data_IF_239159185725
#
_entry.id   IF_239159185725
#
_cell.length_a   1.000
_cell.length_b   1.000
_cell.length_c   1.000
_cell.angle_alpha   90.00
_cell.angle_beta   90.00
_cell.angle_gamma   90.00
#
_symmetry.space_group_name_H-M   'P 1'
#
loop_
_entity.id
_entity.type
_entity.pdbx_description
1 polymer ?
#
# COMPACT_ATOMS: atom_id res chain seq x y z
N UNK A 1 -0.39 41.67 -82.71
CA UNK A 1 0.22 40.48 -83.25
C UNK A 1 1.26 41.02 -82.11
N UNK A 2 1.62 40.36 -80.88
CA UNK A 2 2.82 40.43 -80.22
C UNK A 2 2.68 39.19 -79.16
N UNK A 3 3.93 38.88 -78.76
CA UNK A 3 4.30 37.48 -78.80
C UNK A 3 4.54 37.05 -77.16
N UNK A 4 4.21 35.97 -76.57
CA UNK A 4 4.73 35.49 -75.69
C UNK A 4 4.23 34.19 -75.79
N UNK A 5 6.20 33.63 -75.50
CA UNK A 5 6.70 32.82 -74.65
C UNK A 5 6.02 31.19 -74.36
N UNK A 6 6.74 30.29 -75.13
CA UNK A 6 6.91 28.98 -74.73
C UNK A 6 7.04 28.70 -72.89
N UNK A 7 6.18 27.53 -72.67
CA UNK A 7 6.36 26.87 -71.43
C UNK A 7 6.23 25.16 -71.62
N UNK A 8 7.36 24.62 -71.34
CA UNK A 8 7.03 23.17 -71.84
C UNK A 8 6.55 22.47 -71.10
N UNK A 9 6.29 21.21 -72.30
CA UNK A 9 5.39 19.90 -71.69
C UNK A 9 5.71 19.09 -69.70
N UNK A 10 4.21 19.22 -69.11
CA UNK A 10 4.10 18.42 -67.91
C UNK A 10 4.19 17.05 -68.08
N UNK A 11 5.46 15.99 -68.38
CA UNK A 11 4.90 14.79 -67.87
C UNK A 11 4.08 14.02 -67.22
N UNK A 12 3.42 13.56 -66.82
CA UNK A 12 2.71 12.51 -66.08
C UNK A 12 3.56 11.87 -65.25
N UNK A 13 3.78 12.24 -63.67
CA UNK A 13 4.54 11.60 -62.71
C UNK A 13 4.15 9.93 -62.43
N UNK A 14 5.08 9.12 -62.88
CA UNK A 14 4.68 7.89 -62.99
C UNK A 14 4.56 7.77 -61.26
N UNK A 15 3.77 6.13 -60.97
CA UNK A 15 3.32 6.06 -59.78
C UNK A 15 4.65 5.07 -59.32
N UNK A 16 5.39 5.73 -58.17
CA UNK A 16 6.10 4.21 -57.12
C UNK A 16 5.69 3.38 -57.08
N UNK A 17 6.23 2.70 -57.42
CA UNK A 17 5.68 0.98 -56.80
C UNK A 17 5.57 0.51 -55.37
N UNK A 18 4.29 0.49 -54.79
CA UNK A 18 4.37 0.22 -53.48
C UNK A 18 4.96 -1.04 -52.76
N UNK A 19 5.94 -1.10 -52.02
CA UNK A 19 7.06 -1.49 -51.13
C UNK A 19 5.82 -2.90 -50.38
N UNK A 20 5.23 -4.29 -50.99
CA UNK A 20 4.46 -4.68 -50.21
C UNK A 20 5.78 -5.71 -48.98
N UNK A 21 7.19 -5.39 -48.98
CA UNK A 21 8.39 -6.05 -48.11
C UNK A 21 7.86 -4.86 -46.92
N UNK A 22 7.68 -3.59 -46.84
CA UNK A 22 7.76 -2.91 -45.98
C UNK A 22 6.37 -3.37 -44.48
N UNK A 23 5.46 -3.87 -45.77
CA UNK A 23 3.74 -4.11 -45.62
C UNK A 23 4.48 -5.49 -44.36
N UNK A 24 4.94 -6.55 -45.04
CA UNK A 24 4.94 -7.62 -44.47
C UNK A 24 6.18 -7.72 -43.18
N UNK A 25 7.20 -6.75 -43.40
CA UNK A 25 7.78 -6.66 -42.70
C UNK A 25 7.42 -6.19 -40.75
N UNK A 26 6.06 -4.99 -40.97
CA UNK A 26 5.37 -3.93 -40.26
C UNK A 26 4.01 -5.24 -39.60
N UNK A 27 3.78 -6.23 -39.96
CA UNK A 27 2.95 -7.05 -39.37
C UNK A 27 3.78 -8.60 -38.40
N UNK A 28 5.41 -8.74 -39.17
CA UNK A 28 6.18 -9.66 -38.52
C UNK A 28 6.60 -8.91 -36.91
N UNK A 29 6.53 -7.77 -37.33
CA UNK A 29 6.83 -6.78 -36.06
C UNK A 29 5.78 -6.69 -35.03
N UNK A 30 4.65 -6.34 -35.30
CA UNK A 30 3.60 -6.28 -34.60
C UNK A 30 3.11 -7.76 -34.26
N UNK A 31 3.44 -8.73 -35.19
CA UNK A 31 3.07 -10.10 -34.51
C UNK A 31 4.21 -10.37 -33.38
N UNK A 32 4.95 -10.17 -33.62
CA UNK A 32 6.06 -10.48 -32.20
C UNK A 32 5.88 -9.51 -31.20
N UNK A 33 5.82 -8.43 -31.29
CA UNK A 33 5.23 -7.53 -30.48
C UNK A 33 4.26 -7.91 -29.32
N UNK A 34 2.89 -8.10 -30.33
CA UNK A 34 1.63 -9.16 -29.87
C UNK A 34 1.95 -10.51 -28.65
N UNK A 35 2.65 -10.74 -29.57
CA UNK A 35 3.54 -12.78 -29.16
C UNK A 35 3.97 -12.25 -28.26
N UNK A 36 4.83 -11.32 -27.75
CA UNK A 36 5.50 -10.84 -26.44
C UNK A 36 4.56 -10.64 -25.14
N UNK A 37 3.99 -9.51 -25.97
CA UNK A 37 3.19 -9.16 -24.98
C UNK A 37 2.60 -10.57 -24.13
N UNK A 38 1.42 -11.16 -25.02
CA UNK A 38 0.96 -12.17 -24.69
C UNK A 38 1.85 -13.50 -23.73
N UNK A 39 2.85 -13.75 -24.59
CA UNK A 39 3.97 -14.57 -23.76
C UNK A 39 4.43 -13.97 -21.93
N UNK A 40 4.46 -12.74 -22.51
CA UNK A 40 4.77 -11.89 -21.16
C UNK A 40 3.97 -12.19 -20.06
N UNK A 41 2.65 -11.53 -20.37
CA UNK A 41 1.02 -12.24 -19.66
C UNK A 41 1.00 -13.43 -19.24
N UNK A 42 1.09 -14.55 -19.86
CA UNK A 42 0.65 -15.83 -19.73
C UNK A 42 1.92 -16.33 -18.95
N UNK A 43 2.83 -16.42 -19.23
CA UNK A 43 4.12 -16.32 -18.15
C UNK A 43 4.38 -15.72 -17.04
N UNK A 44 4.01 -14.49 -16.72
CA UNK A 44 3.96 -13.79 -15.80
C UNK A 44 2.42 -14.40 -14.37
N UNK A 45 1.57 -15.20 -14.93
CA UNK A 45 0.70 -16.15 -14.29
C UNK A 45 1.25 -17.54 -13.72
N UNK A 46 1.86 -17.96 -14.25
CA UNK A 46 2.97 -19.53 -14.34
C UNK A 46 3.82 -19.04 -13.82
N UNK A 47 4.93 -18.48 -13.50
CA UNK A 47 6.28 -18.26 -13.40
C UNK A 47 6.55 -17.74 -11.86
N UNK A 48 5.17 -16.91 -11.30
CA UNK A 48 5.50 -16.26 -10.06
C UNK A 48 5.83 -16.93 -8.84
N UNK A 49 6.60 -16.50 -7.90
CA UNK A 49 6.46 -16.95 -6.62
C UNK A 49 5.13 -17.34 -5.93
N UNK A 50 4.59 -18.76 -5.69
CA UNK A 50 3.52 -19.06 -5.20
C UNK A 50 3.57 -17.95 -4.05
N UNK A 51 2.48 -17.81 -3.62
CA UNK A 51 2.02 -17.13 -2.56
C UNK A 51 2.15 -18.48 -1.62
N UNK A 52 3.56 -18.70 -0.62
CA UNK A 52 3.42 -19.46 0.37
C UNK A 52 2.32 -20.47 0.74
N UNK A 53 2.59 -21.58 0.16
CA UNK A 53 1.28 -22.97 0.65
C UNK A 53 0.87 -22.27 1.95
N UNK A 54 -0.71 -22.03 1.78
CA UNK A 54 -1.43 -22.06 2.85
C UNK A 54 -1.55 -23.27 3.63
N UNK A 55 -0.15 -23.31 4.58
CA UNK A 55 -0.47 -24.26 6.02
C UNK A 55 -1.85 -25.38 5.76
N UNK A 56 -2.03 -26.39 6.97
CA UNK A 56 -3.50 -26.68 7.23
C UNK A 56 -3.92 -25.26 8.29
N UNK A 57 -4.98 -24.67 8.35
CA UNK A 57 -5.91 -23.65 9.15
C UNK A 57 -5.84 -25.10 10.46
N UNK A 58 -5.12 -24.27 11.42
CA UNK A 58 -5.50 -24.99 12.71
C UNK A 58 -6.97 -24.52 12.43
N UNK A 59 -7.34 -25.22 13.66
CA UNK A 59 -9.08 -24.06 14.03
C UNK A 59 -8.68 -22.73 15.32
N UNK A 60 -8.69 -21.82 14.46
CA UNK A 60 -8.66 -20.63 15.03
C UNK A 60 -9.36 -21.04 15.53
N UNK A 61 -9.60 -20.41 16.96
CA UNK A 61 -10.96 -19.92 17.73
C UNK A 61 -11.29 -18.52 17.65
N UNK A 62 -11.94 -18.69 16.07
CA UNK A 62 -12.95 -17.88 16.07
C UNK A 62 -12.83 -17.41 17.01
N UNK A 63 -13.15 -15.95 17.90
CA UNK A 63 -13.60 -15.66 18.84
C UNK A 63 -14.92 -15.41 19.00
N UNK A 64 -15.81 -16.24 18.63
CA UNK A 64 -17.25 -16.51 17.94
C UNK A 64 -17.78 -16.93 18.83
N UNK A 65 -18.54 -15.21 19.49
CA UNK A 65 -19.14 -15.11 20.57
C UNK A 65 -20.22 -15.62 20.08
N UNK A 66 -21.24 -17.44 20.32
CA UNK A 66 -22.44 -17.47 20.17
C UNK A 66 -23.33 -16.72 19.66
N UNK A 67 -23.81 -15.71 20.51
CA UNK A 67 -24.58 -14.94 20.40
C UNK A 67 -24.44 -13.57 19.83
N UNK A 68 -23.45 -13.59 18.74
CA UNK A 68 -23.22 -12.43 17.89
C UNK A 68 -23.90 -13.18 16.60
N UNK A 69 -24.73 -14.21 16.22
CA UNK A 69 -25.76 -14.50 15.63
C UNK A 69 -26.35 -12.76 14.96
N UNK A 70 -25.89 -12.36 14.36
CA UNK A 70 -26.70 -11.13 13.51
C UNK A 70 -26.72 -11.44 12.03
N UNK A 71 -27.22 -12.51 12.18
CA UNK A 71 -27.43 -13.40 10.84
C UNK A 71 -28.18 -12.23 9.89
N UNK A 72 -27.10 -12.19 8.78
CA UNK A 72 -27.94 -11.27 8.03
C UNK A 72 -29.24 -10.02 8.25
N UNK A 73 -28.84 -9.44 9.32
CA UNK A 73 -29.92 -8.78 9.85
C UNK A 73 -29.92 -7.81 9.11
N UNK A 74 -29.56 -7.03 8.43
CA UNK A 74 -30.29 -6.05 7.18
C UNK A 74 -30.12 -6.07 5.73
N UNK A 75 -30.36 -5.34 4.88
CA UNK A 75 -30.07 -5.51 3.68
C UNK A 75 -28.46 -5.48 3.03
N UNK A 76 -28.00 -4.60 4.04
CA UNK A 76 -27.09 -4.13 3.37
C UNK A 76 -25.88 -5.41 4.37
N UNK A 77 -26.03 -6.60 5.21
CA UNK A 77 -24.92 -7.42 5.16
C UNK A 77 -25.36 -8.51 4.39
N UNK A 78 -26.51 -8.44 3.83
CA UNK A 78 -27.02 -9.73 2.73
C UNK A 78 -25.69 -9.24 1.32
N UNK A 79 -25.80 -7.93 1.33
CA UNK A 79 -25.32 -6.99 0.28
C UNK A 79 -23.52 -7.52 0.43
N UNK A 80 -23.14 -7.25 1.44
CA UNK A 80 -21.72 -7.94 1.32
C UNK A 80 -21.64 -9.19 1.52
N UNK A 81 -22.71 -10.07 1.97
CA UNK A 81 -22.23 -11.20 2.02
C UNK A 81 -22.47 -12.47 0.78
N UNK A 82 -22.99 -11.52 -0.19
CA UNK A 82 -22.74 -11.72 -1.75
C UNK A 82 -21.57 -11.40 -2.67
N UNK A 83 -21.66 -10.14 -1.64
CA UNK A 83 -20.07 -9.73 -2.78
C UNK A 83 -18.75 -10.25 -2.15
N UNK A 84 -18.97 -10.74 -0.48
CA UNK A 84 -17.52 -11.14 -0.26
C UNK A 84 -17.60 -12.90 -0.81
N UNK A 85 -18.47 -13.84 -1.50
CA UNK A 85 -18.66 -14.83 -1.94
C UNK A 85 -18.57 -14.83 -3.22
N UNK A 86 -18.44 -14.32 -3.43
CA UNK A 86 -18.26 -13.63 -5.39
C UNK A 86 -16.75 -13.60 -5.24
N UNK A 87 -16.28 -12.75 -4.30
CA UNK A 87 -14.92 -12.03 -4.18
C UNK A 87 -13.87 -13.94 -4.31
N UNK A 88 -14.70 -14.63 -3.07
CA UNK A 88 -13.83 -15.92 -2.76
C UNK A 88 -14.03 -16.67 -3.74
N UNK A 89 -15.16 -16.59 -4.62
CA UNK A 89 -15.45 -17.43 -6.15
C UNK A 89 -14.36 -16.94 -7.06
N UNK A 90 -13.64 -16.03 -7.49
CA UNK A 90 -13.64 -15.05 -8.52
C UNK A 90 -14.04 -14.53 -9.25
N UNK A 91 -15.45 -14.37 -8.84
CA UNK A 91 -16.84 -13.89 -9.78
C UNK A 91 -17.00 -12.10 -10.21
N UNK A 92 -16.44 -11.95 -11.04
CA UNK A 92 -16.82 -10.70 -10.92
C UNK A 92 -18.16 -10.18 -11.33
N UNK A 93 -18.73 -10.96 -12.40
CA UNK A 93 -19.91 -10.26 -12.31
C UNK A 93 -20.97 -10.50 -11.41
N UNK A 94 -21.12 -11.53 -10.25
CA UNK A 94 -21.72 -11.60 -9.37
C UNK A 94 -21.46 -10.47 -8.31
N UNK A 95 -20.37 -10.46 -8.37
CA UNK A 95 -19.75 -8.80 -7.14
C UNK A 95 -20.09 -8.25 -7.60
N UNK A 96 -20.12 -7.64 -9.03
CA UNK A 96 -21.14 -6.20 -9.47
C UNK A 96 -22.57 -5.89 -10.04
N UNK A 97 -23.19 -7.32 -8.92
CA UNK A 97 -24.89 -7.90 -9.24
C UNK A 97 -25.54 -6.70 -8.35
N UNK A 98 -24.27 -6.13 -7.27
CA UNK A 98 -25.25 -5.46 -6.46
C UNK A 98 -24.85 -4.08 -6.07
N UNK A 99 -24.45 -3.50 -7.40
CA UNK A 99 -23.60 -2.29 -7.66
C UNK A 99 -24.07 -1.33 -9.02
N UNK A 100 -25.13 -0.39 -9.02
CA UNK A 100 -25.42 0.16 -9.94
C UNK A 100 -24.37 1.70 -10.33
N UNK A 101 -25.05 2.52 -11.72
CA UNK A 101 -24.34 3.41 -11.90
C UNK A 101 -22.58 3.65 -12.00
N UNK A 102 -22.30 4.84 -11.21
CA UNK A 102 -20.96 5.17 -10.18
C UNK A 102 -19.90 4.19 -9.78
N UNK A 103 -21.17 3.64 -8.79
CA UNK A 103 -20.71 2.24 -7.72
C UNK A 103 -19.64 1.05 -8.67
N UNK A 104 -20.96 0.51 -9.88
CA UNK A 104 -20.62 -0.60 -10.37
C UNK A 104 -19.37 -0.34 -11.43
N UNK A 105 -19.27 1.13 -11.68
CA UNK A 105 -17.63 1.79 -12.73
C UNK A 105 -16.86 1.47 -11.67
N UNK A 106 -16.83 2.35 -10.18
CA UNK A 106 -15.73 2.30 -9.53
C UNK A 106 -15.77 0.38 -8.68
N UNK A 107 -16.20 -0.14 -8.81
CA UNK A 107 -16.30 -1.53 -7.90
C UNK A 107 -15.18 -2.47 -9.34
N UNK A 108 -15.95 -1.96 -10.36
CA UNK A 108 -14.89 -2.70 -11.41
C UNK A 108 -13.96 -2.23 -12.13
N UNK A 109 -13.49 -0.89 -11.49
CA UNK A 109 -12.20 -0.45 -11.90
C UNK A 109 -11.40 -1.29 -10.50
N UNK A 110 -11.91 -0.92 -9.34
CA UNK A 110 -11.09 -1.29 -7.83
C UNK A 110 -10.58 -3.29 -8.41
N UNK A 111 -11.81 -3.24 -8.93
CA UNK A 111 -11.46 -5.14 -9.52
C UNK A 111 -10.63 -5.91 -10.59
N UNK A 112 -10.63 -5.11 -11.50
CA UNK A 112 -9.55 -5.00 -12.42
C UNK A 112 -7.97 -4.68 -12.50
N UNK A 113 -7.93 -3.55 -11.19
CA UNK A 113 -6.52 -2.72 -10.83
C UNK A 113 -6.15 -4.12 -9.80
N UNK A 114 -6.76 -4.53 -8.88
CA UNK A 114 -6.36 -5.39 -7.88
C UNK A 114 -6.02 -6.60 -8.42
N UNK A 115 -7.00 -7.45 -9.52
CA UNK A 115 -6.56 -8.29 -10.51
C UNK A 115 -5.12 -8.17 -11.09
N UNK A 116 -4.82 -6.85 -11.52
CA UNK A 116 -3.65 -7.04 -12.58
C UNK A 116 -2.88 -6.77 -11.26
N UNK A 117 -2.80 -5.99 -10.09
CA UNK A 117 -1.79 -6.37 -9.39
C UNK A 117 -1.82 -8.42 -8.39
N UNK A 118 -3.06 -8.58 -8.82
CA UNK A 118 -2.44 -9.79 -8.49
C UNK A 118 -2.80 -10.38 -6.54
N UNK A 119 -4.05 -10.14 -6.27
CA UNK A 119 -4.93 -10.36 -5.20
C UNK A 119 -5.06 -11.54 -5.29
N UNK A 120 -5.35 -12.57 -3.81
CA UNK A 120 -5.68 -13.97 -3.81
C UNK A 120 -6.78 -14.09 -2.79
N UNK A 121 -6.99 -13.22 -1.83
CA UNK A 121 -8.06 -13.24 -1.13
C UNK A 121 -8.38 -11.99 -0.60
N UNK A 122 -9.66 -11.12 -0.65
CA UNK A 122 -10.74 -10.50 -0.45
C UNK A 122 -11.12 -10.02 0.39
N UNK A 123 -11.59 -8.63 1.37
CA UNK A 123 -13.07 -8.21 1.64
C UNK A 123 -13.66 -7.33 1.96
N UNK A 124 -14.74 -7.11 1.60
CA UNK A 124 -15.38 -6.03 1.88
C UNK A 124 -16.52 -5.76 3.22
N UNK A 125 -16.01 -5.10 4.51
CA UNK A 125 -16.95 -5.59 5.21
C UNK A 125 -17.14 -4.00 5.94
N UNK A 126 -18.87 -3.52 6.61
CA UNK A 126 -18.78 -2.45 7.48
C UNK A 126 -17.97 -2.09 8.14
N UNK A 127 -17.51 -0.97 8.81
CA UNK A 127 -16.44 -0.45 9.89
C UNK A 127 -17.43 -0.49 10.89
N UNK A 128 -19.00 0.02 10.93
CA UNK A 128 -20.04 -0.37 11.74
C UNK A 128 -21.49 -0.29 11.13
N UNK A 129 -22.36 -1.56 11.51
CA UNK A 129 -23.34 -1.72 11.40
C UNK A 129 -24.42 -0.47 10.88
N UNK A 130 -24.36 0.28 11.79
CA UNK A 130 -25.46 1.31 11.20
C UNK A 130 -25.26 2.14 9.96
N UNK A 131 -26.23 2.35 9.21
CA UNK A 131 -26.13 2.95 8.20
C UNK A 131 -26.64 4.43 8.27
N UNK A 132 -25.92 5.41 8.09
CA UNK A 132 -26.59 6.84 8.57
C UNK A 132 -27.90 7.28 8.43
N UNK A 133 -28.38 8.71 8.66
CA UNK A 133 -29.56 8.98 7.76
C UNK A 133 -29.45 9.33 6.75
N UNK A 134 -28.29 9.69 5.85
CA UNK A 134 -27.66 9.70 4.40
C UNK A 134 -27.92 8.22 3.39
N UNK A 135 -28.08 7.09 4.25
CA UNK A 135 -27.86 5.79 3.38
C UNK A 135 -26.80 5.53 3.51
N UNK A 136 -25.99 6.12 3.73
CA UNK A 136 -24.19 5.95 4.07
C UNK A 136 -23.54 5.19 5.06
N UNK A 137 -22.81 4.18 4.67
CA UNK A 137 -22.00 3.21 5.67
C UNK A 137 -20.12 3.19 5.03
N UNK A 138 -19.44 3.35 6.03
CA UNK A 138 -17.92 3.23 6.01
C UNK A 138 -17.59 1.82 5.70
N UNK A 139 -17.02 1.02 4.94
CA UNK A 139 -16.56 0.22 4.60
C UNK A 139 -14.88 -0.10 4.47
N UNK A 140 -14.50 -1.31 5.32
CA UNK A 140 -13.13 -1.56 4.33
C UNK A 140 -13.56 -2.37 3.72
N UNK A 141 -12.67 -1.41 2.46
CA UNK A 141 -12.38 -2.79 1.24
C UNK A 141 -11.19 -2.68 1.04
N UNK A 142 -10.44 -4.40 0.43
CA UNK A 142 -9.47 -4.97 0.90
C UNK A 142 -9.09 -5.78 0.24
N UNK A 143 -7.85 -6.20 -0.41
CA UNK A 143 -7.21 -7.16 -0.64
C UNK A 143 -5.59 -7.93 -0.46
N UNK A 144 -5.62 -9.00 -0.15
CA UNK A 144 -4.31 -9.32 0.21
C UNK A 144 -3.59 -9.66 -1.17
N UNK A 145 -3.13 -8.49 -1.91
CA UNK A 145 -1.89 -8.24 -2.45
C UNK A 145 -0.51 -8.97 -2.31
N UNK A 146 0.47 -9.31 -3.68
CA UNK A 146 0.97 -9.89 -3.60
C UNK A 146 2.35 -9.69 -2.09
N UNK A 147 2.79 -10.55 -1.83
CA UNK A 147 3.55 -10.12 -0.69
C UNK A 147 2.86 -9.80 0.64
N UNK A 148 1.97 -10.46 0.66
CA UNK A 148 0.75 -10.50 2.19
C UNK A 148 2.25 -10.61 3.33
N UNK A 149 1.76 -9.62 4.06
CA UNK A 149 2.60 -9.96 5.63
C UNK A 149 1.69 -11.19 6.01
N UNK A 150 2.18 -11.47 6.87
CA UNK A 150 1.75 -12.94 7.89
C UNK A 150 2.33 -13.00 8.75
N UNK A 151 1.86 -12.62 9.90
CA UNK A 151 2.88 -12.92 11.25
C UNK A 151 3.02 -14.97 11.59
N UNK A 152 4.17 -15.16 11.93
CA UNK A 152 4.51 -16.74 11.85
C UNK A 152 3.82 -17.36 12.71
N UNK A 153 3.55 -18.09 12.62
CA UNK A 153 2.58 -18.95 13.59
C UNK A 153 3.15 -19.39 15.00
N UNK A 154 3.56 -18.64 16.22
CA UNK A 154 4.11 -19.02 17.65
C UNK A 154 4.50 -18.47 17.84
N UNK A 155 4.87 -17.23 17.61
CA UNK A 155 5.37 -15.62 17.38
C UNK A 155 4.62 -15.26 19.20
N UNK A 156 3.58 -15.25 19.35
CA UNK A 156 2.43 -15.51 20.28
C UNK A 156 1.74 -13.78 20.31
N UNK A 157 1.88 -13.45 18.54
CA UNK A 157 0.86 -12.53 17.82
C UNK A 157 -0.26 -13.13 18.11
N UNK A 158 -1.55 -12.14 18.39
CA UNK A 158 -3.21 -12.88 17.81
C UNK A 158 -3.18 -13.09 16.82
N UNK A 159 -2.73 -12.28 15.75
CA UNK A 159 -3.14 -12.62 14.26
C UNK A 159 -1.99 -14.04 13.82
N UNK A 160 -1.36 -14.36 14.35
CA UNK A 160 -0.59 -15.38 13.94
C UNK A 160 -1.15 -16.27 13.13
N UNK A 161 -0.65 -16.43 11.89
CA UNK A 161 -1.01 -17.03 10.06
C UNK A 161 -2.49 -16.88 9.85
N UNK A 162 -2.34 -15.56 10.29
CA UNK A 162 -3.54 -15.16 9.66
C UNK A 162 -3.45 -13.99 8.21
N UNK A 163 -4.01 -13.78 7.28
CA UNK A 163 -3.94 -12.66 6.45
C UNK A 163 -3.96 -11.50 6.53
N UNK A 164 -3.03 -10.47 6.30
CA UNK A 164 -3.13 -9.55 6.30
C UNK A 164 -3.17 -8.60 5.57
N UNK A 165 -4.45 -7.96 5.19
CA UNK A 165 -5.17 -7.38 3.80
C UNK A 165 -4.77 -5.81 4.04
N UNK A 166 -4.76 -5.80 2.64
CA UNK A 166 -4.21 -4.09 2.05
C UNK A 166 -6.00 -3.36 2.06
N UNK A 167 -6.35 -3.18 2.89
CA UNK A 167 -7.81 -2.58 3.01
C UNK A 167 -7.86 -1.17 3.28
N UNK A 168 -8.63 -0.23 2.82
CA UNK A 168 -8.62 1.38 2.96
C UNK A 168 -10.51 1.60 3.26
N UNK A 169 -10.43 2.33 3.90
CA UNK A 169 -11.83 3.00 4.17
C UNK A 169 -12.86 3.70 2.77
N UNK A 170 -13.70 3.18 2.45
CA UNK A 170 -15.11 3.99 1.45
C UNK A 170 -15.93 4.07 2.23
N UNK A 171 -16.56 5.05 1.77
CA UNK A 171 -17.99 5.30 2.10
C UNK A 171 -18.73 4.55 0.80
N UNK A 172 -19.97 3.80 1.29
CA UNK A 172 -21.17 3.38 0.53
C UNK A 172 -22.30 4.25 0.67
N UNK A 173 -22.48 4.31 -0.51
CA UNK A 173 -24.37 4.94 -0.46
C UNK A 173 -25.44 3.87 -1.04
N UNK A 174 -26.41 3.37 0.05
CA UNK A 174 -27.52 2.40 -0.57
C UNK A 174 -28.71 3.39 -1.22
N UNK A 175 -29.54 2.35 -2.13
CA UNK A 175 -30.47 2.65 -3.01
C UNK A 175 -31.50 3.17 -1.54
N UNK A 176 -32.17 4.01 -1.75
CA UNK A 176 -33.36 5.13 -0.34
C UNK A 176 -34.38 3.73 -0.97
N UNK A 177 -35.04 3.41 0.46
CA UNK A 177 -35.61 2.41 1.35
C UNK A 177 -35.31 1.03 1.66
N UNK A 178 -34.42 0.95 1.44
CA UNK A 178 -33.68 -0.03 2.08
C UNK A 178 -33.12 0.46 3.47
N UNK A 179 -34.57 0.31 4.00
CA UNK A 179 -34.88 -0.13 5.35
C UNK A 179 -33.15 -0.29 6.36
N UNK A 180 -32.54 0.42 6.52
CA UNK A 180 -31.32 -0.12 7.42
C UNK A 180 -32.04 -0.02 8.83
N UNK A 181 -32.99 -1.24 9.34
CA UNK A 181 -33.01 -0.92 10.68
C UNK A 181 -32.32 -1.37 11.28
N UNK A 182 -31.81 -0.91 12.83
CA UNK A 182 -30.69 -1.25 13.74
C UNK A 182 -30.90 -2.38 14.06
N UNK A 183 -29.43 -3.01 14.14
CA UNK A 183 -29.16 -4.39 14.13
C UNK A 183 -30.09 -5.23 15.65
N UNK A 184 -30.40 -4.32 16.51
CA UNK A 184 -31.35 -4.56 17.59
C UNK A 184 -32.63 -4.55 17.27
N UNK A 185 -33.21 -4.16 16.44
CA UNK A 185 -34.37 -3.91 16.04
C UNK A 185 -35.29 -5.48 15.47
N UNK A 186 -34.85 -6.26 15.02
CA UNK A 186 -35.12 -6.93 13.95
C UNK A 186 -34.53 -8.46 14.16
N UNK A 187 -34.00 -9.36 15.72
CA UNK A 187 -34.29 -10.40 15.93
C UNK A 187 -35.56 -11.06 16.31
N UNK A 188 -36.44 -11.35 15.29
CA UNK A 188 -37.86 -11.82 15.21
C UNK A 188 -38.17 -12.05 13.74
N UNK A 189 -37.12 -11.43 12.79
CA UNK A 189 -37.27 -11.87 11.12
C UNK A 189 -36.77 -13.48 10.95
N UNK A 190 -37.25 -14.48 10.72
CA UNK A 190 -36.85 -15.33 10.03
C UNK A 190 -36.45 -15.77 8.30
N UNK A 191 -36.74 -14.98 7.87
CA UNK A 191 -36.10 -14.61 5.98
C UNK A 191 -34.88 -14.10 6.03
N UNK A 192 -33.80 -14.37 5.34
CA UNK A 192 -32.82 -13.25 5.00
C UNK A 192 -33.52 -12.06 4.27
N UNK A 193 -32.81 -11.27 4.91
CA UNK A 193 -33.69 -9.97 3.79
C UNK A 193 -32.37 -9.86 2.51
N UNK A 194 -33.60 -9.39 1.55
CA UNK A 194 -33.33 -9.25 0.26
C UNK A 194 -31.72 -7.87 0.34
N UNK A 195 -31.05 -8.57 -0.38
CA UNK A 195 -29.28 -7.18 -1.00
C UNK A 195 -30.48 -5.84 -1.16
N UNK A 196 -29.64 -5.21 -0.29
CA UNK A 196 -29.38 -3.76 -1.04
C UNK A 196 -28.34 -3.14 -2.02
N UNK A 197 -28.87 -2.60 -2.97
CA UNK A 197 -27.78 -1.89 -3.89
C UNK A 197 -27.38 -0.94 -3.74
N UNK A 198 -26.02 -0.85 -3.86
CA UNK A 198 -24.94 0.14 -4.02
C UNK A 198 -25.20 1.24 -5.04
N UNK A 199 -25.08 2.64 -4.84
CA UNK A 199 -25.67 3.62 -5.77
C UNK A 199 -24.38 4.42 -5.95
N UNK A 200 -23.57 4.56 -4.62
CA UNK A 200 -22.40 5.17 -4.83
C UNK A 200 -20.61 4.20 -3.61
N UNK A 201 -19.57 4.37 -4.62
CA UNK A 201 -18.62 3.85 -3.09
C UNK A 201 -17.14 5.19 -3.77
N UNK A 202 -16.75 5.30 -3.17
CA UNK A 202 -16.28 6.49 -2.90
C UNK A 202 -14.84 6.73 -1.80
N UNK A 203 -13.30 6.59 -1.80
CA UNK A 203 -12.48 6.90 -0.88
C UNK A 203 -12.71 7.70 0.58
N UNK A 204 -12.82 7.35 1.28
CA UNK A 204 -13.35 7.82 3.10
C UNK A 204 -12.27 9.45 3.24
N UNK A 205 -11.57 8.86 2.75
CA UNK A 205 -10.46 9.86 2.99
C UNK A 205 -9.50 10.38 1.76
N UNK A 206 -8.22 9.75 1.89
CA UNK A 206 -7.52 9.79 0.50
C UNK A 206 -7.81 8.55 -0.55
N UNK A 207 -7.79 9.34 -1.52
CA UNK A 207 -7.81 8.12 -2.71
C UNK A 207 -6.97 7.77 -2.84
N UNK A 208 -7.22 6.11 -3.10
CA UNK A 208 -5.80 5.39 -3.38
C UNK A 208 -5.05 5.27 -4.86
N UNK A 209 -4.00 5.01 -4.91
CA UNK A 209 -3.57 5.03 -6.67
C UNK A 209 -4.45 3.91 -7.83
N UNK A 210 -5.13 2.90 -7.15
CA UNK A 210 -5.87 2.26 -7.47
C UNK A 210 -7.44 2.68 -8.33
N UNK A 211 -7.85 3.79 -7.42
CA UNK A 211 -8.83 4.24 -7.61
C UNK A 211 -9.29 5.08 -8.75
N UNK A 212 -8.18 6.17 -9.39
CA UNK A 212 -8.35 7.02 -10.42
C UNK A 212 -8.39 6.36 -11.92
N UNK A 213 -7.83 5.43 -12.07
CA UNK A 213 -7.97 5.14 -13.71
C UNK A 213 -7.59 3.68 -13.84
N UNK A 214 -7.09 3.03 -15.04
CA UNK A 214 -6.49 1.90 -15.13
C UNK A 214 -4.82 1.94 -14.81
N UNK A 215 -4.03 0.76 -14.26
CA UNK A 215 -3.12 0.71 -13.95
C UNK A 215 -2.23 0.22 -14.92
N UNK A 216 -1.00 0.12 -14.80
CA UNK A 216 -0.13 -0.66 -15.40
C UNK A 216 0.84 -1.17 -14.34
N UNK A 217 1.30 -2.75 -14.47
CA UNK A 217 1.69 -3.25 -13.34
C UNK A 217 3.35 -3.98 -13.75
N UNK A 218 3.97 -3.75 -12.85
CA UNK A 218 5.14 -4.64 -13.36
C UNK A 218 5.85 -5.17 -12.08
N UNK A 219 5.92 -6.40 -12.09
CA UNK A 219 6.16 -7.57 -10.71
C UNK A 219 7.71 -8.26 -10.86
N UNK A 220 7.60 -8.41 -9.60
CA UNK A 220 9.61 -9.07 -9.88
C UNK A 220 9.60 -9.80 -8.15
N UNK A 221 10.49 -10.81 -7.86
CA UNK A 221 10.28 -12.02 -6.69
C UNK A 221 10.25 -10.81 -5.44
N UNK A 222 10.31 -9.55 -5.26
CA UNK A 222 10.16 -9.16 -3.86
C UNK A 222 9.22 -7.69 -3.60
N UNK A 223 8.87 -7.34 -4.98
CA UNK A 223 8.11 -6.01 -5.42
C UNK A 223 6.70 -6.26 -6.72
N UNK A 224 5.83 -5.46 -6.14
CA UNK A 224 4.76 -5.56 -6.99
C UNK A 224 5.16 -3.80 -7.41
N UNK A 225 5.74 -3.61 -8.50
CA UNK A 225 5.71 -2.04 -8.87
C UNK A 225 4.48 -1.69 -9.85
N UNK A 226 3.33 -0.45 -9.28
CA UNK A 226 2.81 -0.13 -10.25
C UNK A 226 2.62 1.43 -10.45
N UNK A 227 1.78 1.90 -11.28
CA UNK A 227 1.63 3.45 -11.82
C UNK A 227 0.20 3.42 -12.69
N UNK A 228 -0.04 4.50 -12.58
CA UNK A 228 -0.94 4.55 -13.52
C UNK A 228 -1.20 4.23 -15.12
N UNK A 229 -1.75 4.16 -16.19
CA UNK A 229 -1.63 3.33 -17.45
C UNK A 229 -0.37 4.00 -18.31
N UNK A 230 -0.86 5.50 -17.92
CA UNK A 230 -0.15 6.59 -18.79
C UNK A 230 1.67 6.45 -18.29
N UNK A 231 2.00 5.95 -17.15
CA UNK A 231 3.08 5.96 -16.45
C UNK A 231 3.89 4.16 -16.60
N UNK A 232 3.30 3.95 -17.50
CA UNK A 232 3.87 2.08 -18.02
C UNK A 232 5.56 2.57 -18.00
N UNK A 233 5.93 3.39 -18.43
CA UNK A 233 7.56 3.49 -18.75
C UNK A 233 7.71 3.94 -17.52
N UNK A 234 7.23 4.75 -16.65
CA UNK A 234 8.47 4.96 -14.98
C UNK A 234 8.05 3.71 -14.40
N UNK A 235 6.97 2.90 -14.27
CA UNK A 235 7.26 1.76 -13.74
C UNK A 235 7.72 0.63 -14.20
N UNK A 236 7.92 0.41 -15.49
CA UNK A 236 8.70 -0.88 -16.55
C UNK A 236 10.63 -0.09 -15.87
N UNK A 237 10.84 0.98 -16.09
CA UNK A 237 12.25 1.69 -15.87
C UNK A 237 12.91 1.74 -14.08
N UNK A 238 11.99 1.64 -13.29
CA UNK A 238 12.12 1.65 -11.87
C UNK A 238 11.51 -0.06 -11.28
N UNK A 239 11.10 -0.85 -11.98
CA UNK A 239 10.68 -2.11 -10.89
C UNK A 239 11.83 -2.51 -10.70
N UNK A 240 13.36 -3.15 -11.40
CA UNK A 240 14.25 -3.32 -11.29
C UNK A 240 14.98 -2.40 -10.29
N UNK A 241 14.90 -1.36 -9.82
CA UNK A 241 15.36 -0.60 -8.90
C UNK A 241 14.41 -0.71 -7.37
N UNK A 242 13.45 -0.60 -7.76
CA UNK A 242 11.86 -1.41 -6.80
C UNK A 242 13.10 -2.46 -5.72
N UNK A 243 13.14 -3.76 -7.22
CA UNK A 243 13.58 -5.10 -6.53
C UNK A 243 14.38 -4.88 -5.61
N UNK A 244 16.33 -4.46 -6.40
CA UNK A 244 17.13 -3.96 -5.45
C UNK A 244 17.00 -3.72 -3.74
N UNK A 245 15.98 -2.62 -4.06
CA UNK A 245 15.83 -1.92 -2.84
C UNK A 245 14.92 -2.26 -1.61
N UNK A 246 14.46 -3.50 -2.06
CA UNK A 246 13.39 -4.41 -1.50
C UNK A 246 14.43 -5.52 -0.78
N UNK A 247 15.51 -6.44 -1.31
CA UNK A 247 16.11 -7.22 -1.58
C UNK A 247 17.05 -6.06 0.09
N UNK A 248 17.56 -5.53 -0.74
CA UNK A 248 18.61 -4.26 0.28
C UNK A 248 17.75 -4.01 2.05
N UNK A 249 16.35 -3.76 2.00
CA UNK A 249 15.75 -3.55 3.00
C UNK A 249 15.26 -4.73 3.99
N UNK A 250 14.97 -5.75 3.05
CA UNK A 250 14.75 -7.38 3.85
C UNK A 250 15.96 -7.55 4.32
N UNK A 251 17.36 -7.70 3.66
CA UNK A 251 18.96 -8.18 4.08
C UNK A 251 18.94 -7.31 5.32
N UNK A 252 18.79 -5.80 5.36
CA UNK A 252 19.08 -5.22 6.50
C UNK A 252 18.52 -5.24 7.56
N UNK A 253 16.98 -5.49 7.83
CA UNK A 253 16.45 -5.69 8.63
C UNK A 253 16.41 -7.22 9.56
N UNK A 254 16.44 -8.69 8.53
CA UNK A 254 17.73 -9.99 9.13
C UNK A 254 18.59 -9.62 9.78
N UNK A 255 19.94 -9.09 9.48
CA UNK A 255 21.10 -8.97 9.66
C UNK A 255 20.64 -7.94 10.98
N UNK A 256 19.51 -7.12 11.29
CA UNK A 256 19.82 -6.24 12.52
C UNK A 256 18.74 -7.86 13.90
N UNK A 257 18.65 -9.01 13.14
CA UNK A 257 17.72 -9.75 13.81
C UNK A 257 16.36 -9.98 13.82
N UNK A 258 15.74 -8.82 12.92
CA UNK A 258 14.32 -9.02 12.86
C UNK A 258 13.91 -10.22 11.99
N UNK A 259 12.55 -10.65 11.92
CA UNK A 259 11.62 -11.76 11.32
C UNK A 259 10.83 -10.98 10.76
N UNK A 260 11.25 -10.77 9.14
CA UNK A 260 9.98 -9.83 8.51
C UNK A 260 9.24 -10.40 8.23
N UNK A 261 7.51 -10.06 8.65
CA UNK A 261 6.36 -10.57 8.26
C UNK A 261 5.98 -10.68 6.87
N UNK A 262 6.66 -10.09 6.60
CA UNK A 262 6.72 -9.99 4.61
C UNK A 262 8.08 -10.59 3.82
N UNK A 263 7.60 -11.11 2.54
CA UNK A 263 8.88 -11.19 1.60
C UNK A 263 8.89 -10.35 0.75
N UNK A 264 8.02 -9.23 0.78
CA UNK A 264 8.29 -8.22 -0.29
C UNK A 264 7.03 -6.99 -0.08
N UNK A 265 7.03 -6.30 -1.36
CA UNK A 265 6.30 -4.98 -1.18
C UNK A 265 5.44 -4.74 -2.50
N UNK A 266 4.18 -4.28 -1.92
CA UNK A 266 3.32 -3.71 -3.05
C UNK A 266 3.26 -1.78 -2.61
N UNK A 267 3.69 -1.31 -4.24
CA UNK A 267 4.53 0.16 -4.31
C UNK A 267 3.76 0.83 -5.56
N UNK A 268 3.20 1.76 -4.96
CA UNK A 268 2.64 2.82 -6.49
C UNK A 268 3.67 4.38 -6.77
N UNK A 269 3.89 4.31 -8.03
CA UNK A 269 4.58 5.49 -8.20
C UNK A 269 4.10 6.27 -9.43
N UNK A 270 4.34 7.45 -9.17
CA UNK A 270 4.42 8.41 -10.16
C UNK A 270 4.87 9.64 -10.19
N UNK A 271 5.40 10.43 -11.92
CA UNK A 271 5.82 11.44 -11.91
C UNK A 271 5.02 12.63 -11.98
N UNK A 272 3.93 12.86 -11.71
CA UNK A 272 2.49 13.64 -11.37
C UNK A 272 2.69 14.42 -9.93
N UNK A 273 3.05 15.46 -9.36
CA UNK A 273 3.15 15.91 -8.42
C UNK A 273 1.86 16.43 -7.88
N UNK A 274 0.69 16.66 -8.84
CA UNK A 274 -0.25 16.90 -8.17
C UNK A 274 -0.96 15.65 -7.76
N UNK A 275 -0.55 14.54 -8.79
CA UNK A 275 -1.15 13.25 -8.32
C UNK A 275 -0.72 12.25 -6.83
N UNK A 276 0.51 12.46 -6.79
CA UNK A 276 1.18 12.25 -5.63
C UNK A 276 0.44 13.05 -4.26
N UNK A 277 0.38 14.47 -4.63
CA UNK A 277 0.15 15.23 -2.72
C UNK A 277 -1.66 14.89 -2.70
N UNK A 278 -2.49 14.64 -3.44
CA UNK A 278 -3.87 14.25 -3.99
C UNK A 278 -3.95 12.85 -3.15
N UNK A 279 -3.21 11.51 -3.71
CA UNK A 279 -2.64 9.85 -2.92
C UNK A 279 -2.31 10.41 -1.52
N UNK A 280 -1.62 11.36 -0.96
CA UNK A 280 -1.09 11.37 -0.06
C UNK A 280 -1.67 12.32 1.35
N UNK A 281 -2.15 13.36 0.48
CA UNK A 281 -3.10 14.23 1.41
C UNK A 281 -4.44 13.99 1.36
N UNK A 282 -5.56 13.73 0.18
CA UNK A 282 -6.68 14.01 -0.21
C UNK A 282 -7.12 15.52 -0.36
N UNK A 283 -7.69 15.76 0.89
CA UNK A 283 -8.39 16.97 0.90
C UNK A 283 -7.50 17.78 1.96
N UNK A 284 -7.11 17.18 2.71
CA UNK A 284 -5.99 17.58 3.30
C UNK A 284 -4.96 19.01 3.50
N UNK A 285 -3.99 19.53 4.26
CA UNK A 285 -2.86 20.70 4.08
C UNK A 285 -1.78 19.51 3.95
N UNK A 286 -0.83 19.66 2.86
CA UNK A 286 0.61 19.36 2.98
C UNK A 286 1.31 19.69 3.67
N UNK A 287 2.40 19.29 4.02
CA UNK A 287 3.30 20.02 4.71
C UNK A 287 4.28 20.78 4.32
N UNK A 288 5.35 21.43 4.80
CA UNK A 288 5.99 22.18 4.54
C UNK A 288 7.14 21.94 4.34
N UNK A 289 7.76 20.29 4.04
CA UNK A 289 8.23 19.64 3.30
C UNK A 289 8.46 19.05 2.30
N UNK A 290 9.02 18.55 1.15
CA UNK A 290 8.79 18.30 -0.14
C UNK A 290 8.95 16.60 0.47
N UNK A 291 7.96 15.69 0.14
CA UNK A 291 7.77 14.22 0.71
C UNK A 291 8.43 13.67 -0.90
N UNK A 292 9.18 13.00 -0.95
CA UNK A 292 9.73 12.19 -1.74
C UNK A 292 9.24 10.94 -2.04
N UNK A 293 8.70 10.19 -0.79
CA UNK A 293 7.67 8.77 -0.67
C UNK A 293 6.82 8.92 0.40
N UNK A 294 6.13 7.67 0.49
CA UNK A 294 5.43 7.35 2.14
C UNK A 294 4.89 6.03 1.84
N UNK A 295 5.05 5.82 2.99
CA UNK A 295 4.45 4.49 3.05
C UNK A 295 3.07 4.49 4.34
N UNK A 296 1.88 3.65 3.94
CA UNK A 296 0.70 3.93 4.94
C UNK A 296 0.18 2.83 5.21
N UNK A 297 0.53 2.27 6.77
CA UNK A 297 -0.48 1.77 7.24
C UNK A 297 -1.95 1.67 6.68
N UNK A 298 -2.69 0.15 5.97
CA UNK A 298 -3.70 -0.54 5.70
C UNK A 298 -4.83 -0.45 6.84
N UNK A 299 -6.05 -0.63 6.83
CA UNK A 299 -7.24 -1.33 7.32
C UNK A 299 -7.34 -2.76 6.93
N UNK A 300 -8.16 -3.30 8.12
CA UNK A 300 -8.14 -4.62 7.74
C UNK A 300 -9.90 -4.78 8.72
N UNK A 301 -10.76 -5.42 8.01
CA UNK A 301 -12.28 -5.78 8.64
C UNK A 301 -12.23 -5.50 10.00
N UNK A 302 -12.54 -4.39 11.02
CA UNK A 302 -12.83 -4.35 12.12
C UNK A 302 -13.49 -5.31 13.03
N UNK A 303 -14.65 -6.04 12.37
CA UNK A 303 -14.89 -7.31 13.09
C UNK A 303 -15.43 -8.19 12.21
N UNK A 304 -15.15 -9.73 12.92
CA UNK A 304 -15.32 -10.95 12.11
C UNK A 304 -16.28 -10.93 12.20
N UNK A 305 -16.78 -11.70 10.31
CA UNK A 305 -18.08 -11.79 10.31
C UNK A 305 -17.82 -13.53 9.39
N UNK A 306 -18.76 -14.02 9.51
CA UNK A 306 -19.40 -15.63 8.60
C UNK A 306 -19.19 -15.32 7.17
N UNK A 307 -19.26 -14.03 6.69
CA UNK A 307 -19.20 -14.12 5.53
C UNK A 307 -17.31 -13.24 5.16
N UNK A 308 -16.79 -13.12 5.83
CA UNK A 308 -15.72 -12.93 5.84
C UNK A 308 -14.69 -14.06 5.94
N UNK A 309 -13.66 -13.70 4.89
CA UNK A 309 -12.67 -15.33 4.86
C UNK A 309 -12.06 -15.48 5.87
N UNK A 310 -12.30 -16.80 6.63
CA UNK A 310 -11.74 -17.20 8.23
C UNK A 310 -10.03 -17.25 8.09
N UNK A 311 -9.52 -17.14 6.98
CA UNK A 311 -8.17 -16.70 6.92
C UNK A 311 -7.63 -15.31 7.38
N UNK A 312 -8.50 -13.88 6.78
CA UNK A 312 -8.39 -12.73 7.13
C UNK A 312 -8.14 -12.04 8.41
N UNK A 313 -7.43 -11.47 9.00
CA UNK A 313 -7.30 -10.84 10.16
C UNK A 313 -8.25 -10.07 10.43
N UNK A 314 -8.68 -10.38 11.45
CA UNK A 314 -10.12 -8.73 12.24
C UNK A 314 -9.79 -8.31 13.51
N UNK A 315 -9.98 -6.93 13.31
CA UNK A 315 -9.94 -5.91 14.57
C UNK A 315 -9.49 -4.40 14.37
N UNK A 316 -9.01 -3.82 15.39
CA UNK A 316 -8.86 -2.71 15.39
C UNK A 316 -7.38 -2.28 15.11
N UNK A 317 -6.45 -3.30 15.11
CA UNK A 317 -5.55 -2.82 14.25
C UNK A 317 -4.89 -2.62 12.91
N UNK A 318 -4.08 -1.97 12.44
CA UNK A 318 -3.93 -1.91 11.41
C UNK A 318 -3.11 -3.18 10.66
N UNK A 319 -3.29 -2.99 9.41
CA UNK A 319 -2.95 -4.58 8.64
C UNK A 319 -1.91 -4.23 7.66
N UNK A 320 -2.16 -4.29 5.82
CA UNK A 320 -0.87 -4.48 5.53
C UNK A 320 -0.23 -3.03 5.13
N UNK A 321 0.44 -2.91 4.27
CA UNK A 321 1.16 -1.30 4.20
C UNK A 321 1.25 -1.65 2.17
N UNK A 322 0.59 0.16 2.46
CA UNK A 322 1.07 0.40 1.13
C UNK A 322 2.40 1.54 0.64
N UNK A 323 3.35 0.93 0.25
CA UNK A 323 4.45 1.99 -0.51
C UNK A 323 3.57 3.47 -1.49
N UNK A 324 4.02 4.29 -1.40
CA UNK A 324 3.59 5.41 -3.20
C UNK A 324 5.36 6.16 -2.80
N UNK A 325 5.76 6.32 -4.37
CA UNK A 325 6.99 6.75 -4.08
C UNK A 325 6.36 8.44 -5.47
N UNK A 326 6.84 9.32 -4.75
CA UNK A 326 6.64 11.03 -5.89
C UNK A 326 7.59 11.07 -6.77
N UNK A 327 7.53 12.08 -7.54
CA UNK A 327 8.51 13.16 -8.55
C UNK A 327 9.92 13.25 -7.74
N UNK A 328 9.41 13.50 -6.56
CA UNK A 328 10.84 14.29 -6.05
C UNK A 328 12.18 13.05 -5.38
N UNK A 329 11.24 11.96 -5.60
CA UNK A 329 12.68 10.59 -5.38
C UNK A 329 13.21 10.33 -6.35
N UNK A 330 13.37 10.68 -7.49
CA UNK A 330 13.81 10.82 -8.85
C UNK A 330 15.13 10.41 -8.74
N UNK A 331 16.47 11.27 -7.93
CA UNK A 331 17.63 11.57 -7.56
C UNK A 331 18.26 10.36 -6.48
N UNK A 332 17.42 10.15 -6.13
CA UNK A 332 17.52 9.20 -4.76
C UNK A 332 16.77 8.11 -4.95
N UNK A 333 16.34 7.30 -6.03
CA UNK A 333 15.12 6.44 -5.60
C UNK A 333 15.68 5.29 -4.97
N UNK A 334 16.16 4.85 -4.86
CA UNK A 334 16.69 3.28 -4.40
C UNK A 334 16.88 3.68 -2.51
N UNK A 335 17.21 4.86 -2.23
CA UNK A 335 17.57 5.16 -0.89
C UNK A 335 16.28 5.52 -0.38
N UNK A 336 15.05 6.19 -1.20
CA UNK A 336 13.71 6.62 -0.96
C UNK A 336 12.71 5.38 -0.64
N UNK A 337 13.20 4.26 -1.90
CA UNK A 337 12.38 2.73 -1.51
C UNK A 337 12.89 1.93 -0.53
N UNK A 338 14.30 2.02 -0.17
CA UNK A 338 15.16 1.08 1.23
C UNK A 338 14.13 2.33 2.14
N UNK A 339 13.83 3.41 2.37
CA UNK A 339 13.46 3.81 3.59
C UNK A 339 11.91 3.79 3.88
N UNK A 340 11.02 3.72 2.97
CA UNK A 340 9.84 3.65 2.43
C UNK A 340 9.34 2.17 2.80
N UNK A 341 10.24 1.09 2.35
CA UNK A 341 10.42 -0.59 2.86
C UNK A 341 10.58 -0.61 4.30
N UNK A 342 11.54 0.16 4.96
CA UNK A 342 11.73 0.12 6.28
C UNK A 342 10.48 0.32 6.93
N UNK A 343 9.48 1.05 6.34
CA UNK A 343 8.14 1.99 7.39
C UNK A 343 7.43 0.48 7.04
N UNK A 344 7.46 0.39 5.91
CA UNK A 344 6.45 -1.25 5.62
C UNK A 344 6.95 -2.26 6.40
N UNK A 345 7.86 -2.61 6.80
CA UNK A 345 8.16 -4.00 7.90
C UNK A 345 8.49 -3.02 8.97
N UNK A 346 8.10 -2.24 9.08
CA UNK A 346 7.92 -2.00 10.95
C UNK A 346 6.16 -1.51 10.83
N UNK A 347 5.61 -1.25 10.48
CA UNK A 347 4.17 -1.26 10.20
C UNK A 347 3.70 -2.45 10.48
N UNK A 348 3.87 -3.34 9.70
CA UNK A 348 3.59 -5.31 9.46
C UNK A 348 4.25 -5.82 11.16
N UNK A 349 5.09 -5.55 11.56
CA UNK A 349 5.97 -6.24 12.50
C UNK A 349 5.13 -5.91 13.80
N UNK A 350 4.88 -4.70 13.49
CA UNK A 350 4.03 -3.67 15.07
C UNK A 350 2.69 -3.11 14.68
N UNK A 351 1.71 -4.19 14.04
CA UNK A 351 0.27 -3.82 14.02
C UNK A 351 -0.15 -2.98 15.63
N UNK A 352 -0.51 -1.99 15.40
CA UNK A 352 -0.76 -1.07 16.52
C UNK A 352 -2.54 -0.53 15.85
N UNK A 353 -3.14 -0.65 17.39
CA UNK A 353 -4.34 0.48 17.06
C UNK A 353 -3.87 1.70 16.97
N UNK A 354 -4.70 2.35 16.39
CA UNK A 354 -4.94 3.70 15.67
C UNK A 354 -3.91 5.12 16.02
N UNK A 355 -3.43 4.11 17.90
CA UNK A 355 -2.45 4.88 18.32
C UNK A 355 -0.85 4.81 17.35
N UNK A 356 -1.14 6.16 16.61
CA UNK A 356 0.38 6.07 15.92
C UNK A 356 1.74 6.31 16.29
N UNK A 357 2.63 5.93 16.12
CA UNK A 357 4.18 6.25 17.46
C UNK A 357 4.65 7.29 16.91
N UNK A 358 5.04 8.14 17.70
CA UNK A 358 5.67 9.53 17.75
C UNK A 358 6.27 9.60 16.07
N UNK A 359 6.20 10.20 15.21
CA UNK A 359 7.33 10.31 13.82
C UNK A 359 8.28 9.96 13.80
N UNK A 360 9.26 10.79 15.13
CA UNK A 360 10.86 10.52 15.20
C UNK A 360 10.85 8.38 15.21
N UNK A 361 10.20 8.07 15.65
CA UNK A 361 10.42 6.52 16.25
C UNK A 361 10.41 5.76 14.56
N UNK A 362 9.41 6.13 13.83
CA UNK A 362 9.32 5.46 12.44
C UNK A 362 10.04 6.22 11.05
N UNK A 363 10.22 7.69 11.24
CA UNK A 363 11.61 8.50 10.61
C UNK A 363 13.01 7.71 10.96
N UNK A 364 13.30 8.23 12.22
CA UNK A 364 14.25 8.14 12.55
C UNK A 364 14.65 6.19 12.34
N UNK A 365 13.83 5.32 12.48
CA UNK A 365 14.31 4.13 12.41
C UNK A 365 14.63 4.20 10.81
N UNK A 366 13.29 4.27 9.93
CA UNK A 366 13.59 3.94 8.32
C UNK A 366 14.91 4.96 8.23
N UNK A 367 15.41 5.98 8.31
CA UNK A 367 16.40 6.33 7.91
C UNK A 367 17.72 6.01 8.83
N UNK A 368 17.94 5.02 9.93
CA UNK A 368 18.79 4.58 10.25
C UNK A 368 18.90 2.88 9.13
N UNK A 369 17.86 2.63 8.97
CA UNK A 369 17.72 1.49 7.50
C UNK A 369 18.50 2.43 6.82
N UNK A 370 18.59 2.83 5.76
CA UNK A 370 19.23 3.91 5.05
C UNK A 370 20.46 3.48 5.43
N UNK A 371 21.01 4.22 6.75
CA UNK A 371 22.63 3.94 6.77
C UNK A 371 23.29 2.68 6.99
N UNK A 372 22.78 1.88 7.54
CA UNK A 372 22.70 0.27 7.89
C UNK A 372 23.06 -0.35 6.93
N UNK A 373 21.87 0.17 5.50
CA UNK A 373 22.23 -0.88 4.41
C UNK A 373 22.91 -0.08 3.37
N UNK A 374 23.72 0.99 4.08
CA UNK A 374 24.93 1.49 3.17
C UNK A 374 24.04 1.99 1.73
N UNK A 375 22.58 3.05 2.00
CA UNK A 375 22.14 3.54 0.42
C UNK A 375 22.51 4.35 1.08
N UNK A 376 22.34 5.30 2.10
CA UNK A 376 23.10 7.12 2.77
C UNK A 376 23.93 6.56 3.37
N UNK A 377 24.88 8.25 3.93
CA UNK A 377 25.95 8.47 4.57
C UNK A 377 25.10 8.39 5.91
N UNK A 378 26.25 8.31 6.73
CA UNK A 378 25.45 8.56 8.55
C UNK A 378 25.20 10.16 8.98
N UNK A 379 23.96 10.66 8.67
CA UNK A 379 23.79 11.77 8.82
C UNK A 379 23.62 12.28 10.16
N UNK A 380 23.97 11.62 11.21
CA UNK A 380 24.46 12.10 12.37
C UNK A 380 26.25 12.63 12.65
N UNK A 381 26.76 12.47 11.49
CA UNK A 381 27.88 12.56 11.62
C UNK A 381 28.00 14.51 10.98
N UNK A 382 27.48 14.62 10.61
CA UNK A 382 27.22 16.05 10.36
C UNK A 382 27.30 17.73 11.07
N UNK A 383 27.59 18.27 11.31
CA UNK A 383 28.38 19.33 12.22
C UNK A 383 26.61 19.98 12.66
N UNK A 384 25.71 20.57 12.11
CA UNK A 384 24.48 20.81 12.11
C UNK A 384 23.52 19.74 13.04
N UNK A 385 23.63 18.46 12.55
CA UNK A 385 23.15 17.64 13.68
C UNK A 385 23.42 17.38 14.60
N UNK A 386 24.69 17.37 14.77
CA UNK A 386 25.96 17.58 16.17
C UNK A 386 25.35 18.39 17.14
N UNK A 387 25.57 19.48 16.55
CA UNK A 387 24.79 21.40 17.03
C UNK A 387 23.37 20.84 17.48
N UNK A 388 22.40 20.36 17.05
CA UNK A 388 21.32 20.25 17.13
C UNK A 388 20.78 19.02 18.39
N UNK A 389 21.36 18.26 18.49
CA UNK A 389 21.84 17.55 19.38
C UNK A 389 21.78 18.44 20.71
N UNK A 390 22.92 18.65 20.74
CA UNK A 390 24.00 19.22 21.78
C UNK A 390 22.94 20.23 22.61
N UNK A 391 22.55 20.86 21.77
CA UNK A 391 21.50 22.05 21.89
C UNK A 391 20.20 21.87 22.43
N UNK A 392 19.45 20.55 21.85
CA UNK A 392 17.97 20.66 22.16
C UNK A 392 17.70 19.09 22.93
N UNK A 393 18.97 17.95 22.60
CA UNK A 393 18.27 16.41 23.17
C UNK A 393 17.47 16.15 22.28
N UNK A 394 16.88 15.09 22.67
CA UNK A 394 15.50 14.60 22.14
C UNK A 394 14.66 15.63 21.66
N UNK A 395 14.57 17.00 22.22
CA UNK A 395 13.84 18.32 21.30
C UNK A 395 14.36 18.31 20.13
N UNK A 396 15.41 17.95 19.40
CA UNK A 396 16.13 18.09 17.81
C UNK A 396 15.15 17.35 16.45
N UNK A 397 14.10 16.26 17.53
CA UNK A 397 13.27 15.36 16.62
C UNK A 397 12.11 15.73 17.24
N UNK A 398 11.38 16.72 17.54
CA UNK A 398 9.79 17.11 17.56
C UNK A 398 9.22 16.77 17.04
N UNK A 399 7.90 16.49 16.62
CA UNK A 399 6.72 16.18 15.56
C UNK A 399 7.06 17.52 14.83
N UNK A 400 6.92 18.70 15.52
CA UNK A 400 6.79 20.16 14.91
C UNK A 400 8.05 20.01 13.72
N UNK A 401 9.09 19.93 14.33
CA UNK A 401 10.63 20.29 13.82
C UNK A 401 10.38 18.20 12.82
N UNK A 402 10.06 17.49 12.65
CA UNK A 402 9.87 16.09 11.48
C UNK A 402 8.77 16.48 10.46
N UNK A 403 8.14 18.07 10.91
CA UNK A 403 7.41 18.25 9.48
C UNK A 403 7.30 19.98 9.14
N UNK A 404 8.94 20.36 9.04
CA UNK A 404 9.27 21.52 8.93
C UNK A 404 9.93 21.51 7.77
N UNK A 405 10.15 23.02 7.24
CA UNK A 405 11.14 22.46 5.92
C UNK A 405 12.88 21.99 6.12
N UNK A 406 13.00 21.92 7.76
CA UNK A 406 14.49 21.50 8.23
C UNK A 406 14.25 20.11 8.56
N UNK A 407 13.01 19.54 8.40
CA UNK A 407 13.30 18.13 8.67
C UNK A 407 14.33 17.15 9.03
N UNK A 408 14.57 16.94 7.15
CA UNK A 408 15.77 16.30 7.20
C UNK A 408 17.45 16.24 8.54
N UNK A 409 17.48 16.93 9.01
CA UNK A 409 18.02 17.78 10.61
C UNK A 409 17.48 16.44 11.70
N UNK A 410 16.07 16.77 11.72
CA UNK A 410 15.16 16.29 12.53
C UNK A 410 15.18 14.43 12.35
N UNK A 411 14.83 14.03 11.28
CA UNK A 411 15.69 13.12 10.93
C UNK A 411 16.36 11.96 11.49
N UNK A 412 17.60 12.86 10.97
CA UNK A 412 18.97 12.21 11.02
C UNK A 412 18.83 11.84 13.02
N UNK A 413 18.73 13.21 13.71
CA UNK A 413 18.55 13.53 14.77
C UNK A 413 18.03 11.93 15.51
N UNK A 414 17.11 11.80 14.84
CA UNK A 414 16.05 10.56 15.40
C UNK A 414 16.74 9.53 14.80
N UNK A 415 17.30 9.03 13.75
CA UNK A 415 17.77 8.39 13.41
C UNK A 415 18.96 7.87 14.13
N UNK A 416 19.88 8.81 14.55
CA UNK A 416 21.10 8.88 15.37
C UNK A 416 20.83 7.80 16.77
N UNK A 417 19.81 7.71 17.57
CA UNK A 417 19.17 7.21 18.31
C UNK A 417 19.81 5.49 18.11
N UNK A 418 18.69 5.06 17.30
CA UNK A 418 18.98 3.94 16.57
C UNK A 418 20.54 2.98 16.39
N UNK A 419 21.30 4.17 15.42
CA UNK A 419 22.67 4.02 15.61
C UNK A 419 23.64 4.05 17.17
N UNK A 420 22.97 4.35 17.77
CA UNK A 420 23.34 4.44 19.79
C UNK A 420 23.29 2.96 20.14
N UNK A 421 21.95 2.80 19.81
CA UNK A 421 21.57 1.33 20.06
C UNK A 421 22.27 0.41 19.55
N UNK A 422 22.63 0.20 18.51
CA UNK A 422 23.35 -0.52 17.37
C UNK A 422 25.03 -0.69 18.11
N UNK A 423 25.25 0.41 18.03
CA UNK A 423 26.78 1.34 18.60
C UNK A 423 26.93 0.21 20.37
N UNK A 424 25.51 0.12 20.49
CA UNK A 424 25.72 -0.49 22.46
C UNK A 424 25.59 -2.16 21.98
N UNK A 425 25.53 -2.83 21.09
CA UNK A 425 25.32 -3.69 21.04
C UNK A 425 24.02 -4.03 21.65
N UNK A 426 22.83 -3.31 20.93
CA UNK A 426 21.23 -3.27 22.11
C UNK A 426 20.64 -4.00 20.58
N UNK A 427 19.49 -4.43 20.50
CA UNK A 427 18.65 -4.91 19.83
C UNK A 427 17.76 -4.17 19.06
N UNK A 428 17.96 -3.11 17.79
CA UNK A 428 17.53 -1.89 17.16
C UNK A 428 16.55 -2.70 16.88
N UNK A 429 15.79 -3.49 16.06
CA UNK A 429 15.37 -3.66 15.85
C UNK A 429 13.80 -4.09 16.96
N UNK A 430 14.06 -5.07 18.02
CA UNK A 430 13.38 -4.88 19.17
C UNK A 430 13.19 -3.30 19.67
N UNK A 431 13.71 -2.45 19.76
CA UNK A 431 13.70 -1.00 20.09
C UNK A 431 12.42 -0.34 18.99
N UNK A 432 13.00 -0.65 17.53
CA UNK A 432 11.56 -0.08 17.01
C UNK A 432 10.49 -0.65 17.07
N UNK A 433 9.98 -2.20 17.13
CA UNK A 433 8.43 -2.28 17.71
C UNK A 433 8.43 -2.00 18.50
N UNK A 434 8.98 -2.30 19.99
CA UNK A 434 8.63 -1.88 21.02
C UNK A 434 8.09 -0.52 21.15
N UNK A 435 8.56 0.01 20.94
CA UNK A 435 8.84 1.83 21.22
C UNK A 435 7.39 1.71 19.99
N UNK A 436 6.45 1.14 19.49
CA UNK A 436 5.21 1.02 18.76
C UNK A 436 4.38 0.86 19.75
N UNK A 437 4.20 0.07 20.49
CA UNK A 437 3.64 -0.33 21.45
C UNK A 437 3.41 0.47 22.57
N UNK A 438 4.69 0.94 22.92
CA UNK A 438 4.69 2.05 24.16
C UNK A 438 4.62 3.43 24.29
N UNK A 439 4.45 3.68 22.59
CA UNK A 439 3.85 5.08 22.02
C UNK A 439 5.45 5.88 22.30
N UNK A 440 6.50 5.93 22.19
CA UNK A 440 8.09 6.25 22.57
C UNK A 440 9.63 5.75 22.86
N UNK A 441 10.15 6.54 22.62
CA UNK A 441 11.52 5.96 22.93
C UNK A 441 11.52 5.77 24.37
N UNK A 442 12.13 4.67 24.96
CA UNK A 442 12.57 4.36 26.71
C UNK A 442 11.17 4.41 27.06
N UNK A 443 10.27 3.95 26.85
CA UNK A 443 8.68 3.77 27.88
C UNK A 443 9.25 2.52 28.74
N UNK A 444 10.43 1.86 27.96
CA UNK A 444 10.57 0.17 28.99
C UNK A 444 12.33 -0.01 29.04
N UNK A 445 13.15 1.11 28.80
CA UNK A 445 14.14 0.68 28.43
C UNK A 445 14.76 1.37 29.53
N UNK A 446 15.46 0.92 31.05
CA UNK A 446 16.50 0.93 31.78
C UNK A 446 17.83 0.95 31.25
N UNK A 447 18.37 0.79 30.12
CA UNK A 447 19.69 0.34 29.47
C UNK A 447 20.27 2.08 28.93
N UNK A 448 19.60 2.55 28.35
CA UNK A 448 19.84 3.72 27.73
C UNK A 448 19.07 5.57 28.33
N UNK A 449 20.34 6.19 28.25
CA UNK A 449 19.70 7.61 28.44
C UNK A 449 19.92 8.66 27.73
N UNK A 450 19.47 9.59 27.52
CA UNK A 450 19.50 10.82 26.75
C UNK A 450 20.67 11.43 27.23
N UNK A 451 21.34 11.39 28.06
CA UNK A 451 22.95 12.13 28.06
C UNK A 451 24.15 11.23 27.80
N UNK A 452 23.57 9.83 27.69
CA UNK A 452 24.60 8.98 27.02
C UNK A 452 24.85 9.03 25.75
N UNK A 453 23.67 8.80 25.19
CA UNK A 453 23.50 9.28 23.57
C UNK A 453 23.85 10.22 23.29
N UNK A 454 23.54 11.78 24.08
CA UNK A 454 24.04 12.69 23.60
C UNK A 454 25.44 12.92 23.28
N UNK A 455 26.28 12.38 24.74
CA UNK A 455 27.32 12.11 24.78
C UNK A 455 28.49 11.13 23.70
N UNK A 456 27.68 9.71 23.33
CA UNK A 456 28.01 9.59 22.28
C UNK A 456 27.59 9.79 20.59
N UNK A 457 26.90 10.74 20.45
CA UNK A 457 26.87 11.72 19.09
C UNK A 457 28.29 12.77 19.21
N UNK A 458 28.70 13.31 20.06
CA UNK A 458 29.35 14.02 20.37
C UNK A 458 30.73 13.65 20.59
N UNK A 459 31.27 12.18 20.17
CA UNK A 459 31.76 11.38 20.22
C UNK A 459 32.50 10.65 18.92
N UNK A 460 32.02 10.89 18.26
CA UNK A 460 30.99 10.51 16.98
C UNK A 460 31.83 11.73 15.82
#
# INVERSE_FOLDING_TARGET
MTGTTEAPDAKPAGAKPRNRAARTMQIVVASIGVGALLLTVASGVVLWPRTPETGPTADVPVGWAPWADNELATPASATFAEMNAAMREKDRDRFLAYATGDAAAQLALWWDNSEAIGWDVAAIAPTDFDVDEAGTMEVVLGAQYGFAARPERGDGDRDAGLDLIQGFAYTVTFEPGSEPTRSFDRYEQTEPPEPAMITSIVPAREPNPWDEGEIHVAKRDHVVLFGMADEAELVEQNADAAERSAVTALDTIRALGGEPTQDGFLSAITDDGVRFERWQYGKGTPWDMDVAGYARPTLRPQMAQRWIDPTIATGSDTSGTLVVMGPDSTSGRETVFVHEFAHALHNTAAPGSFGTPPIAVKEGFARFVEWKSGSSEPGYLRPEVKQAIAAQGMGAFSDEALRSAGANLAYDAAGSFYAYTDARDGNVWTVAVDSVSALGFFNDSVDFSEADWQAWVAEQ
#
